data_IF_387827746467
#
_entry.id   IF_387827746467
#
_cell.length_a   1.000
_cell.length_b   1.000
_cell.length_c   1.000
_cell.angle_alpha   90.00
_cell.angle_beta   90.00
_cell.angle_gamma   90.00
#
_symmetry.space_group_name_H-M   'P 1'
#
loop_
_entity.id
_entity.type
_entity.pdbx_description
1 polymer ?
#
# COMPACT_ATOMS: atom_id res chain seq x y z
N UNK A 1 -1.18 -26.76 -5.36
CA UNK A 1 -0.59 -25.17 -6.28
C UNK A 1 -0.51 -24.40 -5.41
N UNK A 2 0.91 -24.12 -4.57
CA UNK A 2 0.95 -22.88 -3.93
C UNK A 2 0.70 -21.85 -4.40
N UNK A 3 -0.63 -21.22 -4.09
CA UNK A 3 -0.83 -19.93 -4.35
C UNK A 3 0.25 -18.96 -3.89
N UNK A 4 1.51 -18.75 -4.62
CA UNK A 4 2.25 -17.62 -4.36
C UNK A 4 1.78 -16.17 -3.61
N UNK A 5 1.37 -16.49 -2.72
CA UNK A 5 0.58 -15.36 -1.53
C UNK A 5 1.65 -14.54 -1.75
N UNK A 6 1.81 -13.37 -2.96
CA UNK A 6 2.60 -12.13 -2.55
C UNK A 6 2.02 -11.33 -1.46
N UNK A 7 2.97 -10.99 -1.31
CA UNK A 7 2.80 -9.90 0.41
C UNK A 7 3.03 -8.56 -0.22
N UNK A 8 2.69 -7.58 0.89
CA UNK A 8 2.92 -5.84 0.71
C UNK A 8 3.23 -5.71 2.53
N UNK A 9 4.70 -5.39 2.72
CA UNK A 9 5.17 -4.85 3.83
C UNK A 9 5.80 -3.68 3.77
N UNK A 10 4.70 -2.85 4.34
CA UNK A 10 4.82 -1.33 4.48
C UNK A 10 5.93 -0.50 4.97
N UNK A 11 6.90 0.46 5.08
CA UNK A 11 7.90 0.75 5.50
C UNK A 11 7.84 2.59 5.73
N UNK A 12 7.86 2.75 7.06
CA UNK A 12 7.49 3.95 6.76
C UNK A 12 6.23 4.78 7.06
N UNK A 13 5.93 5.66 7.54
CA UNK A 13 4.49 6.37 7.47
C UNK A 13 3.67 5.86 8.65
N UNK A 14 2.22 5.76 8.41
CA UNK A 14 1.88 5.35 9.99
C UNK A 14 1.20 4.05 10.03
N UNK A 15 1.46 3.28 8.56
CA UNK A 15 1.71 1.55 8.92
C UNK A 15 2.89 0.85 8.59
N UNK A 16 4.12 1.62 8.99
CA UNK A 16 5.32 1.21 9.23
C UNK A 16 5.17 -0.13 9.87
N UNK A 17 5.90 -1.44 9.10
CA UNK A 17 5.69 -2.78 9.70
C UNK A 17 4.58 -3.22 9.47
N UNK A 18 3.72 -3.14 9.08
CA UNK A 18 2.20 -3.87 8.75
C UNK A 18 2.78 -4.85 7.71
N UNK A 19 2.24 -6.10 7.29
CA UNK A 19 1.95 -6.80 6.46
C UNK A 19 0.89 -6.92 5.70
N UNK A 20 0.57 -7.09 4.57
CA UNK A 20 -0.79 -7.43 3.85
C UNK A 20 -0.49 -8.20 2.66
N UNK A 21 -1.88 -8.99 2.42
CA UNK A 21 -1.91 -9.70 0.77
C UNK A 21 -1.87 -8.64 0.20
N UNK A 22 -1.57 -9.08 -1.17
CA UNK A 22 -1.69 -8.35 -2.18
C UNK A 22 -2.93 -8.02 -2.95
N UNK A 23 -3.49 -9.17 -3.07
CA UNK A 23 -4.94 -8.85 -3.16
C UNK A 23 -6.20 -7.97 -1.96
N UNK A 24 -5.59 -8.25 -1.23
CA UNK A 24 -6.32 -7.30 0.00
C UNK A 24 -5.72 -6.08 -0.07
N UNK A 25 -4.46 -5.41 -0.69
CA UNK A 25 -3.75 -4.55 -0.69
C UNK A 25 -4.63 -3.59 -1.39
N UNK A 26 -4.23 -4.27 -2.62
CA UNK A 26 -4.92 -3.72 -3.54
C UNK A 26 -6.63 -3.29 -3.90
N UNK A 27 -7.66 -4.31 -3.33
CA UNK A 27 -8.97 -4.14 -2.76
C UNK A 27 -8.93 -2.71 -1.91
N UNK A 28 -8.26 -2.40 -0.75
CA UNK A 28 -7.88 -1.21 0.23
C UNK A 28 -7.60 0.10 -0.88
N UNK A 29 -6.71 -0.41 -1.79
CA UNK A 29 -6.71 1.11 -2.68
C UNK A 29 -7.26 1.41 -3.57
N UNK A 30 -8.37 0.13 -4.45
CA UNK A 30 -9.88 1.14 -4.99
C UNK A 30 -10.72 1.45 -4.34
N UNK A 31 -10.40 0.72 -2.77
CA UNK A 31 -11.79 1.52 -1.77
C UNK A 31 -11.20 2.91 -1.75
N UNK A 32 -10.39 3.31 -1.49
CA UNK A 32 -9.76 4.86 -1.23
C UNK A 32 -9.90 5.24 -2.62
N UNK A 33 -9.74 5.23 -3.50
CA UNK A 33 -10.23 5.58 -5.03
C UNK A 33 -11.09 5.76 -4.98
N UNK A 34 -12.39 5.05 -5.26
CA UNK A 34 -13.62 5.14 -4.94
C UNK A 34 -14.36 5.90 -4.13
N UNK A 35 -13.55 6.16 -2.98
CA UNK A 35 -13.88 7.37 -1.76
C UNK A 35 -13.35 8.78 -2.57
N UNK A 36 -12.71 8.94 -3.23
CA UNK A 36 -12.54 10.22 -3.87
C UNK A 36 -11.30 10.64 -3.08
N UNK A 37 -10.58 9.78 -2.55
CA UNK A 37 -8.90 9.95 -1.55
C UNK A 37 -7.85 10.03 -2.83
N UNK A 38 -7.09 11.38 -2.80
CA UNK A 38 -6.06 11.22 -3.75
C UNK A 38 -4.82 10.96 -3.29
N UNK A 39 -3.73 10.66 -3.83
CA UNK A 39 -2.18 10.68 -3.15
C UNK A 39 -1.81 11.57 -2.47
N UNK A 40 -2.31 12.97 -2.48
CA UNK A 40 -2.09 13.71 -1.64
C UNK A 40 -2.72 14.39 -0.10
N UNK A 41 -3.86 13.69 -0.18
CA UNK A 41 -4.84 13.84 0.49
C UNK A 41 -4.50 12.55 1.51
N UNK A 42 -3.39 11.79 1.96
CA UNK A 42 -3.06 10.87 2.55
C UNK A 42 -3.26 10.41 3.79
N UNK A 43 -3.17 11.17 4.67
CA UNK A 43 -2.80 10.79 5.67
C UNK A 43 -3.41 9.01 6.36
N UNK A 44 -2.71 8.01 6.29
CA UNK A 44 -2.92 6.95 6.83
C UNK A 44 -3.51 5.90 5.45
N UNK A 45 -3.45 5.92 4.24
CA UNK A 45 -4.00 5.34 3.47
C UNK A 45 -2.98 4.45 2.53
N UNK A 46 -3.67 3.30 1.82
CA UNK A 46 -2.98 2.30 1.12
C UNK A 46 -2.19 3.56 -0.01
N UNK A 47 -2.77 4.87 -0.59
CA UNK A 47 -2.57 5.55 -1.66
C UNK A 47 -1.19 6.25 -0.99
N UNK A 48 -1.05 6.36 0.18
CA UNK A 48 0.29 6.86 0.41
C UNK A 48 1.50 6.34 0.08
N UNK A 49 1.66 4.72 -0.48
CA UNK A 49 2.42 4.01 0.07
C UNK A 49 3.02 3.70 -1.62
N UNK A 50 4.29 3.67 -2.05
CA UNK A 50 4.72 3.45 -3.58
C UNK A 50 5.67 2.12 -3.35
N UNK A 51 5.34 0.86 -4.12
CA UNK A 51 6.98 -0.45 -3.81
C UNK A 51 7.91 0.81 -4.32
N UNK A 52 8.98 0.00 -3.21
CA UNK A 52 10.40 0.44 -2.97
C UNK A 52 11.41 0.23 -4.55
N UNK A 53 11.02 -0.70 -5.23
CA UNK A 53 11.19 -0.96 -6.47
C UNK A 53 10.06 -1.67 -7.44
N UNK A 54 10.20 -1.74 -8.66
CA UNK A 54 9.05 -2.59 -9.62
C UNK A 54 9.01 -3.92 -8.90
N UNK A 55 8.13 -4.80 -8.76
CA UNK A 55 8.00 -6.25 -8.47
C UNK A 55 8.12 -6.53 -6.85
N UNK A 56 8.86 -5.32 -5.94
CA UNK A 56 9.08 -5.74 -4.26
C UNK A 56 7.76 -5.79 -3.56
N UNK A 57 7.95 -6.49 -2.52
CA UNK A 57 7.21 -6.75 -1.62
C UNK A 57 7.50 -5.31 -0.54
N UNK A 58 8.24 -4.88 -0.59
CA UNK A 58 8.13 -3.79 0.01
C UNK A 58 8.23 -2.29 -0.66
N UNK A 59 6.69 -1.82 -0.04
CA UNK A 59 5.94 -0.21 -0.28
C UNK A 59 6.47 0.46 0.91
N UNK A 60 6.73 1.67 0.64
CA UNK A 60 7.52 2.59 1.19
C UNK A 60 6.84 3.87 1.40
N UNK A 61 6.43 4.16 2.08
CA UNK A 61 5.43 5.67 2.68
C UNK A 61 5.92 6.37 1.68
N UNK A 62 5.27 7.13 1.01
CA UNK A 62 5.24 8.93 0.20
C UNK A 62 4.41 9.94 0.54
N UNK A 63 3.27 9.52 1.42
CA UNK A 63 2.48 10.10 1.60
C UNK A 63 3.09 11.72 2.52
N UNK A 64 2.85 12.72 2.13
CA UNK A 64 3.22 14.20 2.38
C UNK A 64 4.60 14.14 2.45
N UNK A 65 5.16 15.32 2.07
CA UNK A 65 5.86 16.12 2.46
C UNK A 65 5.16 17.57 2.71
#
# INVERSE_FOLDING_TARGET
MARNQQIVRLSGGPGNGQVFYVDDWEERRRAAERMGRTPDDVRGWALGYRPERPGSDIWVWTGGR
#
